data_IF_635834195739
#
_entry.id   IF_635834195739
#
_cell.length_a   1.000
_cell.length_b   1.000
_cell.length_c   1.000
_cell.angle_alpha   90.00
_cell.angle_beta   90.00
_cell.angle_gamma   90.00
#
_symmetry.space_group_name_H-M   'P 1'
#
loop_
_entity.id
_entity.type
_entity.pdbx_description
1 polymer ?
#
# COMPACT_ATOMS: atom_id res chain seq x y z
N UNK A 1 -5.21 -14.12 -4.53
CA UNK A 1 -4.39 -14.70 -5.85
C UNK A 1 -3.04 -14.76 -5.25
N UNK A 2 -2.13 -15.46 -6.27
CA UNK A 2 -0.88 -15.58 -5.48
C UNK A 2 0.17 -15.16 -7.25
N UNK A 3 1.21 -14.88 -6.32
CA UNK A 3 2.49 -14.54 -7.03
C UNK A 3 4.01 -14.99 -6.00
N UNK A 4 4.69 -15.70 -6.95
CA UNK A 4 5.51 -16.75 -6.39
C UNK A 4 5.02 -17.37 -5.01
N UNK A 5 5.63 -17.23 -4.08
CA UNK A 5 5.32 -17.76 -2.69
C UNK A 5 4.39 -17.52 -1.82
N UNK A 6 3.93 -15.99 -1.91
CA UNK A 6 2.92 -15.46 -0.86
C UNK A 6 1.37 -15.68 -1.83
N UNK A 7 0.77 -15.62 -0.65
CA UNK A 7 -0.78 -15.08 -1.50
C UNK A 7 -1.49 -13.93 -1.10
N UNK A 8 -1.99 -13.14 -2.03
CA UNK A 8 -2.86 -11.91 -1.74
C UNK A 8 -4.45 -11.46 -1.70
N UNK A 9 -4.67 -10.72 -0.52
CA UNK A 9 -6.25 -10.80 -0.47
C UNK A 9 -6.60 -9.44 -0.71
N UNK A 10 -7.39 -8.95 -1.48
CA UNK A 10 -7.93 -7.32 -1.82
C UNK A 10 -9.48 -7.43 -0.68
N UNK A 11 -9.38 -6.11 -0.28
CA UNK A 11 -10.59 -6.09 0.37
C UNK A 11 -11.49 -5.62 -0.51
N UNK A 12 -13.16 -6.62 -0.39
CA UNK A 12 -14.34 -6.64 -1.50
C UNK A 12 -15.23 -5.59 -0.42
N UNK A 13 -15.05 -5.36 0.58
CA UNK A 13 -16.10 -3.95 1.44
C UNK A 13 -15.99 -2.54 1.42
N UNK A 14 -16.57 -2.09 0.84
CA UNK A 14 -16.24 -0.49 0.74
C UNK A 14 -17.17 0.09 2.09
N UNK A 15 -16.43 0.78 3.18
CA UNK A 15 -17.01 0.96 4.40
C UNK A 15 -16.50 2.44 4.57
N UNK A 16 -17.30 3.57 5.02
CA UNK A 16 -16.57 4.57 6.08
C UNK A 16 -15.46 4.62 6.67
N UNK A 17 -14.81 3.48 7.19
CA UNK A 17 -13.82 3.20 7.92
C UNK A 17 -12.45 2.57 7.43
N UNK A 18 -12.18 2.06 6.39
CA UNK A 18 -11.54 1.58 5.71
C UNK A 18 -10.08 2.60 5.54
N UNK A 19 -9.80 3.37 6.65
CA UNK A 19 -8.29 3.65 6.97
C UNK A 19 -7.27 2.93 7.12
N UNK A 20 -5.88 3.32 6.69
CA UNK A 20 -4.41 2.63 6.53
C UNK A 20 -4.43 1.80 7.73
N UNK A 21 -4.76 2.29 9.03
CA UNK A 21 -4.44 1.52 9.83
C UNK A 21 -5.84 0.36 11.02
N UNK A 22 -7.24 0.58 9.82
CA UNK A 22 -8.17 -0.51 9.96
C UNK A 22 -7.58 -1.81 9.01
N UNK A 23 -7.06 -1.44 7.99
CA UNK A 23 -6.94 -2.23 6.89
C UNK A 23 -5.75 -2.81 7.27
N UNK A 24 -4.40 -2.55 7.94
CA UNK A 24 -3.49 -3.65 8.89
C UNK A 24 -4.23 -4.06 9.83
N UNK A 25 -5.13 -4.14 10.74
CA UNK A 25 -6.08 -4.67 11.60
C UNK A 25 -6.43 -5.65 10.86
N UNK A 26 -7.36 -5.53 9.71
CA UNK A 26 -7.86 -6.32 8.79
C UNK A 26 -7.24 -7.52 8.63
N UNK A 27 -5.89 -7.21 8.01
CA UNK A 27 -4.95 -8.39 7.66
C UNK A 27 -4.17 -8.97 8.31
N UNK A 28 -3.94 -8.42 9.68
CA UNK A 28 -3.59 -9.08 10.98
C UNK A 28 -4.25 -9.81 11.31
N UNK A 29 -5.65 -10.11 11.62
CA UNK A 29 -6.59 -10.49 12.06
C UNK A 29 -7.05 -11.89 11.22
N UNK A 30 -6.00 -11.90 9.47
CA UNK A 30 -5.88 -13.00 8.65
C UNK A 30 -4.72 -13.77 9.07
N UNK A 31 -4.26 -13.47 10.00
CA UNK A 31 -2.83 -13.95 9.45
C UNK A 31 -1.91 -13.36 8.64
N UNK A 32 -2.11 -12.42 7.98
CA UNK A 32 -0.99 -11.47 7.16
C UNK A 32 -0.59 -10.55 7.72
N UNK A 33 -0.09 -9.15 6.63
CA UNK A 33 0.15 -8.18 6.88
C UNK A 33 -0.33 -6.84 5.55
N UNK A 34 -0.53 -5.91 5.51
CA UNK A 34 -0.21 -4.97 4.41
C UNK A 34 0.89 -5.31 3.74
N UNK A 35 0.46 -5.55 2.61
CA UNK A 35 1.62 -6.05 1.03
C UNK A 35 2.69 -5.25 1.17
N UNK A 36 3.87 -6.06 0.88
CA UNK A 36 5.13 -5.38 0.86
C UNK A 36 5.61 -5.35 -0.29
N UNK A 37 5.62 -4.33 -1.51
CA UNK A 37 5.99 -4.18 -2.38
C UNK A 37 7.74 -4.18 -2.91
N UNK A 38 8.33 -5.47 -2.97
CA UNK A 38 9.56 -5.36 -2.38
C UNK A 38 10.67 -5.71 -3.76
N UNK A 39 9.80 -5.85 -4.80
CA UNK A 39 10.45 -6.44 -6.32
C UNK A 39 9.67 -5.67 -7.40
N UNK A 40 10.33 -5.73 -8.46
CA UNK A 40 9.81 -5.01 -9.49
C UNK A 40 8.16 -5.67 -10.20
N UNK A 41 9.01 -6.93 -10.09
CA UNK A 41 7.77 -8.31 -9.91
C UNK A 41 6.63 -8.14 -9.98
N UNK A 42 7.24 -7.96 -8.40
CA UNK A 42 5.40 -7.93 -7.26
C UNK A 42 4.80 -6.62 -7.76
N UNK A 43 5.71 -5.22 -7.71
CA UNK A 43 4.69 -4.43 -8.31
C UNK A 43 3.97 -4.25 -9.60
N UNK A 44 4.41 -4.78 -10.99
CA UNK A 44 3.84 -5.44 -11.80
C UNK A 44 2.84 -6.17 -11.71
N UNK A 45 3.06 -7.15 -10.88
CA UNK A 45 2.07 -8.43 -10.32
C UNK A 45 0.85 -7.48 -9.49
N UNK A 46 1.13 -6.77 -8.64
CA UNK A 46 0.02 -5.63 -7.92
C UNK A 46 -0.74 -4.89 -9.55
N UNK A 47 0.00 -4.50 -10.07
CA UNK A 47 0.02 -3.70 -11.23
C UNK A 47 -1.35 -4.43 -12.41
N UNK A 48 -1.06 -5.84 -11.96
CA UNK A 48 -2.27 -6.38 -13.23
C UNK A 48 -3.59 -6.82 -12.26
N UNK A 49 -3.69 -6.13 -10.69
CA UNK A 49 -5.15 -6.64 -9.88
C UNK A 49 -5.93 -5.80 -10.51
N UNK A 50 -6.83 -6.21 -11.95
CA UNK A 50 -7.92 -5.00 -12.67
C UNK A 50 -8.75 -4.88 -11.74
N UNK A 51 -9.11 -5.37 -10.54
CA UNK A 51 -10.67 -5.23 -9.87
C UNK A 51 -10.07 -3.75 -8.52
N UNK A 52 -8.81 -3.01 -8.68
CA UNK A 52 -7.84 -2.39 -7.76
C UNK A 52 -7.74 -0.94 -8.07
N UNK A 53 -8.55 0.04 -8.41
CA UNK A 53 -8.08 1.41 -8.98
C UNK A 53 -6.68 2.24 -7.85
N UNK A 54 -7.53 1.83 -6.53
CA UNK A 54 -6.53 2.61 -5.66
C UNK A 54 -6.55 1.62 -4.51
N UNK A 55 -5.49 0.85 -3.15
CA UNK A 55 -5.34 0.42 -2.66
C UNK A 55 -4.73 0.85 -1.30
N UNK A 56 -4.52 0.77 -0.27
CA UNK A 56 -3.44 0.98 1.03
C UNK A 56 -2.27 -0.40 0.67
N UNK A 57 -0.81 0.33 1.23
CA UNK A 57 0.16 -0.62 0.94
C UNK A 57 0.65 -0.44 2.60
N UNK A 58 2.01 -1.58 2.61
CA UNK A 58 2.31 -1.75 4.16
C UNK A 58 3.28 -0.60 4.24
N UNK A 59 3.66 0.67 3.20
CA UNK A 59 4.42 1.88 3.75
C UNK A 59 3.99 2.56 4.12
N UNK A 60 4.54 3.09 5.15
CA UNK A 60 3.95 4.17 6.29
C UNK A 60 5.68 4.77 6.58
N UNK A 61 5.36 6.08 6.70
CA UNK A 61 6.50 6.84 7.76
C UNK A 61 6.43 7.50 8.84
N UNK A 62 4.84 7.13 9.48
CA UNK A 62 4.12 7.65 10.74
C UNK A 62 4.92 7.69 12.12
N UNK A 63 5.70 6.83 11.94
CA UNK A 63 7.27 6.96 13.17
C UNK A 63 7.97 8.14 13.36
N UNK A 64 8.30 8.55 12.09
CA UNK A 64 9.52 9.50 12.02
C UNK A 64 9.56 10.24 10.35
N UNK A 65 8.85 11.08 10.13
CA UNK A 65 8.77 12.12 8.72
C UNK A 65 10.09 11.93 8.01
N UNK A 66 9.70 11.22 6.86
CA UNK A 66 10.74 10.89 5.86
C UNK A 66 11.74 9.56 6.01
N UNK A 67 11.23 8.45 7.14
CA UNK A 67 11.67 7.60 7.20
C UNK A 67 10.77 6.38 6.74
N UNK A 68 10.34 5.79 5.55
CA UNK A 68 9.40 5.02 5.55
C UNK A 68 10.11 3.86 5.50
N UNK A 69 9.09 3.24 6.25
CA UNK A 69 9.26 1.36 6.34
C UNK A 69 7.98 0.72 6.52
N UNK A 70 8.64 -0.51 6.20
CA UNK A 70 7.05 -1.21 5.88
C UNK A 70 6.77 -2.02 7.22
N UNK A 71 5.31 -2.71 6.66
CA UNK A 71 4.74 -3.31 7.94
C UNK A 71 5.55 -3.96 9.13
N UNK A 72 6.60 -5.17 8.38
CA UNK A 72 7.43 -5.82 8.81
C UNK A 72 8.76 -5.25 9.51
N UNK A 73 8.82 -3.94 9.46
CA UNK A 73 9.81 -2.83 10.05
C UNK A 73 10.94 -2.56 9.04
N UNK A 74 11.22 -3.35 8.24
CA UNK A 74 12.66 -3.03 6.97
C UNK A 74 11.85 -1.65 6.97
N UNK A 75 13.40 -1.05 6.36
CA UNK A 75 13.42 0.39 5.77
C UNK A 75 13.18 -0.05 4.20
N UNK A 76 12.46 1.22 3.85
CA UNK A 76 12.84 1.45 2.19
C UNK A 76 13.68 1.71 1.81
N UNK A 77 14.86 0.75 1.35
CA UNK A 77 16.23 1.29 0.85
C UNK A 77 16.18 1.75 -0.62
N UNK A 78 15.20 1.46 -1.81
CA UNK A 78 15.30 2.13 -2.72
C UNK A 78 13.70 2.69 -2.77
N UNK A 79 13.66 4.05 -3.18
CA UNK A 79 12.46 4.58 -3.20
C UNK A 79 12.03 4.15 -4.83
N UNK A 80 11.24 3.38 -5.26
CA UNK A 80 11.04 2.90 -6.15
C UNK A 80 9.12 2.95 -6.27
N UNK A 81 8.70 3.51 -8.06
CA UNK A 81 7.37 3.49 -8.14
C UNK A 81 6.49 4.94 -7.54
N UNK A 82 7.24 5.31 -6.92
CA UNK A 82 6.67 6.87 -6.41
C UNK A 82 6.24 7.52 -7.62
N UNK A 83 4.90 8.01 -7.68
CA UNK A 83 4.40 9.10 -8.98
C UNK A 83 5.29 10.18 -9.03
N UNK A 84 5.53 11.07 -9.86
CA UNK A 84 6.13 12.08 -9.96
C UNK A 84 5.53 13.48 -9.06
N UNK A 85 6.66 13.93 -8.40
CA UNK A 85 6.92 14.59 -7.19
C UNK A 85 6.23 13.87 -5.94
N UNK A 86 6.02 12.78 -5.94
CA UNK A 86 5.55 12.39 -4.39
C UNK A 86 7.30 11.62 -3.64
N UNK A 87 7.30 11.60 -2.62
CA UNK A 87 6.26 11.94 -1.02
C UNK A 87 5.77 13.52 -1.62
N UNK A 88 4.73 14.36 -1.47
CA UNK A 88 4.57 15.64 -1.06
C UNK A 88 3.62 16.48 0.00
N UNK A 89 3.47 15.52 1.23
CA UNK A 89 1.94 15.37 2.12
C UNK A 89 3.15 16.18 3.19
N UNK A 90 4.44 15.39 3.09
CA UNK A 90 4.91 15.53 4.73
C UNK A 90 4.31 14.97 5.87
N UNK A 91 4.16 15.73 7.21
CA UNK A 91 3.63 15.52 7.93
C UNK A 91 2.23 15.39 8.22
N UNK A 92 1.39 15.22 7.28
CA UNK A 92 -0.18 15.41 6.81
C UNK A 92 -0.45 14.12 6.14
N UNK A 93 0.98 13.05 5.78
CA UNK A 93 0.47 11.90 4.98
C UNK A 93 1.67 11.48 4.83
N UNK A 94 1.05 10.09 5.82
CA UNK A 94 1.92 9.19 6.32
C UNK A 94 1.98 7.75 5.98
N UNK A 95 0.75 7.75 5.09
CA UNK A 95 0.66 5.72 5.13
C UNK A 95 0.45 6.08 3.23
N UNK A 96 0.47 5.10 2.52
CA UNK A 96 0.94 5.05 1.15
C UNK A 96 -0.14 4.32 0.54
N UNK A 97 -0.90 5.14 -0.24
CA UNK A 97 -1.91 4.85 -1.39
C UNK A 97 -1.17 4.20 -2.73
N UNK A 98 -1.51 2.90 -3.30
CA UNK A 98 -0.91 2.32 -4.53
C UNK A 98 -2.28 3.10 -5.45
N UNK A 99 -1.94 3.18 -6.81
CA UNK A 99 -3.41 3.42 -7.55
C UNK A 99 -2.80 4.10 -9.21
N UNK A 100 -3.64 3.26 -9.86
CA UNK A 100 -3.33 2.85 -11.18
C UNK A 100 -3.92 3.98 -12.45
N UNK A 101 -5.22 5.60 -11.38
CA UNK A 101 -5.81 6.05 -11.98
C UNK A 101 -5.58 6.27 -13.74
N UNK A 102 -5.12 7.14 -14.23
CA UNK A 102 -5.44 7.61 -15.58
C UNK A 102 -4.02 7.18 -16.34
N UNK A 103 -3.32 6.62 -15.76
CA UNK A 103 -1.90 6.57 -16.39
C UNK A 103 -1.96 5.07 -17.03
N UNK A 104 -2.60 4.11 -16.23
CA UNK A 104 -2.70 2.51 -16.46
C UNK A 104 -1.50 1.76 -15.63
N UNK A 105 -0.53 3.24 -15.12
CA UNK A 105 0.63 2.74 -14.28
C UNK A 105 0.47 2.77 -12.26
N UNK A 106 0.30 1.74 -12.02
CA UNK A 106 0.33 1.91 -10.62
C UNK A 106 1.34 2.61 -10.22
N UNK A 107 1.30 4.02 -9.49
CA UNK A 107 2.16 4.16 -8.57
C UNK A 107 2.04 4.71 -6.78
N UNK A 108 2.98 4.84 -6.19
CA UNK A 108 2.61 5.33 -5.02
C UNK A 108 2.44 6.60 -4.34
N UNK A 109 1.56 7.12 -3.87
CA UNK A 109 1.31 8.24 -3.29
C UNK A 109 1.16 8.29 -1.29
N UNK A 110 1.98 9.47 -1.03
CA UNK A 110 1.65 9.24 0.46
C UNK A 110 0.04 10.22 0.12
N UNK A 111 -0.21 9.70 1.38
CA UNK A 111 -1.68 10.16 1.67
C UNK A 111 -2.16 10.08 3.38
N UNK A 112 -2.91 10.85 3.63
CA UNK A 112 -3.64 10.73 5.17
C UNK A 112 -4.07 9.54 5.60
N UNK A 113 -3.40 8.98 6.53
CA UNK A 113 -4.12 7.77 6.72
C UNK A 113 -5.43 7.31 7.12
N UNK A 114 -5.86 8.56 7.27
CA UNK A 114 -7.75 8.72 7.63
C UNK A 114 -8.32 8.55 6.15
N UNK A 115 -8.12 8.24 5.32
CA UNK A 115 -8.62 8.31 3.93
C UNK A 115 -9.34 6.85 4.35
N UNK A 116 -10.06 6.87 3.24
CA UNK A 116 -11.01 5.63 3.30
C UNK A 116 -10.55 4.86 1.78
N UNK A 117 -10.09 3.81 1.49
CA UNK A 117 -9.60 2.93 0.32
C UNK A 117 -9.84 1.84 0.53
N UNK A 118 -9.43 1.23 -0.52
CA UNK A 118 -9.42 -0.61 -0.54
C UNK A 118 -7.94 -0.93 -0.27
N UNK A 119 -7.78 -2.32 0.47
CA UNK A 119 -5.91 -2.57 0.85
C UNK A 119 -5.98 -3.85 0.43
N UNK A 120 -4.76 -4.00 0.19
CA UNK A 120 -4.22 -5.44 -0.21
C UNK A 120 -3.42 -6.05 0.87
N UNK A 121 -3.71 -7.23 1.68
CA UNK A 121 -2.85 -8.10 2.21
C UNK A 121 -2.14 -8.91 1.54
N UNK A 122 -0.68 -9.25 1.95
CA UNK A 122 0.12 -10.50 1.86
C UNK A 122 0.10 -11.46 2.70
N UNK A 123 -0.20 -13.32 2.76
CA UNK A 123 0.00 -13.73 3.83
C UNK A 123 1.00 -14.40 2.87
#
# INVERSE_FOLDING_TARGET
MGFERSCYHISTSYTKKNTWGYAKQDCLKRGADLVIINSKEEQTFINGLNDVSEAWIGLTDSVTEGTWKWVDGTPLTTPRFWASLQPNGGRGENCVLFGHWSSGQGTWHDYPCSYNSSWICEI
#
